data_IF_799493938654
#
_entry.id   IF_799493938654
#
_cell.length_a   1.000
_cell.length_b   1.000
_cell.length_c   1.000
_cell.angle_alpha   90.00
_cell.angle_beta   90.00
_cell.angle_gamma   90.00
#
_symmetry.space_group_name_H-M   'P 1'
#
loop_
_entity.id
_entity.type
_entity.pdbx_description
1 polymer ?
#
# COMPACT_ATOMS: atom_id res chain seq x y z
N UNK A 1 10.07 3.44 13.85
CA UNK A 1 9.80 2.37 13.41
C UNK A 1 10.50 1.62 12.30
N UNK A 2 10.93 0.32 12.54
CA UNK A 2 11.36 -0.24 11.24
C UNK A 2 10.76 -0.99 10.43
N UNK A 3 10.71 -0.31 9.29
CA UNK A 3 9.46 -1.13 8.08
C UNK A 3 9.93 -2.11 7.94
N UNK A 4 9.61 -3.41 7.65
CA UNK A 4 10.27 -4.79 6.84
C UNK A 4 9.44 -4.66 5.63
N UNK A 5 10.55 -4.24 5.07
CA UNK A 5 10.79 -4.44 3.89
C UNK A 5 10.38 -5.43 2.91
N UNK A 6 11.32 -6.21 3.80
CA UNK A 6 11.17 -7.47 2.67
C UNK A 6 10.06 -8.09 2.85
N UNK A 7 9.24 -8.16 3.80
CA UNK A 7 8.18 -8.69 3.87
C UNK A 7 6.32 -7.83 3.28
N UNK A 8 6.99 -7.09 3.25
CA UNK A 8 6.33 -5.89 1.82
C UNK A 8 6.32 -6.19 0.80
N UNK A 9 7.73 -6.56 0.34
CA UNK A 9 7.83 -6.87 -1.35
C UNK A 9 7.48 -8.32 -1.03
N UNK A 10 7.37 -9.41 -0.41
CA UNK A 10 6.79 -10.45 -0.68
C UNK A 10 5.35 -10.94 -0.63
N UNK A 11 4.94 -9.93 0.15
CA UNK A 11 3.22 -10.11 -0.10
C UNK A 11 2.82 -9.15 -1.41
N UNK A 12 3.34 -8.04 -1.90
CA UNK A 12 3.23 -7.32 -2.95
C UNK A 12 4.23 -8.32 -4.18
N UNK A 13 4.69 -9.35 -4.19
CA UNK A 13 5.50 -10.08 -4.95
C UNK A 13 6.28 -9.12 -5.70
N UNK A 14 6.84 -8.23 -5.22
CA UNK A 14 7.75 -7.15 -5.46
C UNK A 14 9.23 -7.98 -5.43
N UNK A 15 10.36 -7.32 -6.09
CA UNK A 15 11.45 -7.30 -6.13
C UNK A 15 11.82 -5.56 -5.81
N UNK A 16 12.56 -5.65 -4.28
CA UNK A 16 13.30 -4.49 -4.43
C UNK A 16 14.45 -4.03 -5.76
N UNK A 17 14.13 -2.71 -6.13
CA UNK A 17 15.18 -2.41 -7.40
C UNK A 17 15.91 -1.42 -6.58
N UNK A 18 16.98 -1.58 -7.47
CA UNK A 18 18.37 -0.88 -6.80
C UNK A 18 17.80 1.03 -6.92
N UNK A 19 18.23 1.87 -5.95
CA UNK A 19 17.86 3.09 -6.43
C UNK A 19 18.33 3.67 -7.57
N UNK A 20 17.50 3.91 -8.40
CA UNK A 20 18.30 4.58 -10.15
C UNK A 20 18.91 5.65 -9.83
N UNK A 21 20.67 5.97 -9.83
CA UNK A 21 21.72 6.54 -9.65
C UNK A 21 21.04 8.01 -9.57
N UNK A 22 20.64 8.77 -8.67
CA UNK A 22 20.28 10.23 -8.83
C UNK A 22 20.47 10.43 -6.75
N UNK A 23 20.49 11.62 -7.07
CA UNK A 23 20.83 11.97 -5.07
C UNK A 23 19.78 11.85 -4.65
N UNK A 24 19.09 10.49 -4.40
CA UNK A 24 18.33 10.70 -3.16
C UNK A 24 18.49 10.65 -2.00
N UNK A 25 17.71 10.70 -1.06
CA UNK A 25 17.38 10.50 0.01
C UNK A 25 18.54 9.04 0.38
N UNK A 26 19.02 8.99 1.80
CA UNK A 26 20.23 8.06 2.03
C UNK A 26 19.78 6.33 2.15
N UNK A 27 18.15 6.57 2.27
CA UNK A 27 17.22 5.14 2.68
C UNK A 27 16.19 5.19 2.28
N UNK A 28 15.90 5.14 0.73
CA UNK A 28 14.97 4.79 -0.53
C UNK A 28 14.62 3.35 -0.67
N UNK A 29 13.38 3.00 -0.57
CA UNK A 29 12.94 1.71 -1.00
C UNK A 29 11.73 1.85 -2.25
N UNK A 30 11.93 1.35 -3.48
CA UNK A 30 11.09 1.04 -5.02
C UNK A 30 11.01 -0.18 -4.97
N UNK A 31 9.95 -0.63 -4.81
CA UNK A 31 8.93 -1.79 -4.83
C UNK A 31 7.99 -1.84 -6.01
N UNK A 32 8.48 -2.15 -7.27
CA UNK A 32 7.69 -2.25 -8.56
C UNK A 32 6.83 -3.49 -8.44
N UNK A 33 5.41 -3.63 -8.75
CA UNK A 33 4.57 -4.61 -8.86
C UNK A 33 3.52 -4.36 -9.79
N UNK A 34 3.03 -5.46 -9.94
CA UNK A 34 2.52 -5.38 -11.10
C UNK A 34 0.96 -6.48 -11.02
N UNK A 35 -0.51 -6.59 -11.58
CA UNK A 35 -1.24 -7.25 -12.04
C UNK A 35 -1.44 -7.46 -13.68
N UNK A 36 -2.31 -8.10 -14.01
CA UNK A 36 -2.65 -8.33 -15.28
C UNK A 36 -3.18 -7.16 -15.93
N UNK A 37 -3.30 -5.89 -15.27
CA UNK A 37 -4.21 -4.54 -15.82
C UNK A 37 -3.22 -3.64 -15.67
N UNK A 38 -2.45 -3.48 -14.63
CA UNK A 38 -1.28 -2.18 -14.57
C UNK A 38 -0.48 -2.63 -13.57
N UNK A 39 0.82 -1.48 -13.86
CA UNK A 39 2.15 -1.56 -13.14
C UNK A 39 1.81 -0.50 -12.34
N UNK A 40 2.58 -0.87 -10.80
CA UNK A 40 2.79 0.24 -9.77
C UNK A 40 4.14 0.25 -9.11
N UNK A 41 4.53 1.82 -8.53
CA UNK A 41 5.90 1.04 -7.84
C UNK A 41 5.51 2.05 -6.70
N UNK A 42 5.39 1.35 -5.25
CA UNK A 42 5.86 1.83 -4.40
C UNK A 42 7.19 2.20 -3.88
N UNK A 43 6.92 3.32 -3.30
CA UNK A 43 8.32 3.89 -2.81
C UNK A 43 8.00 4.30 -1.28
N UNK A 44 9.02 3.79 -0.58
CA UNK A 44 8.80 3.72 0.65
C UNK A 44 10.22 4.51 1.37
N UNK A 45 10.09 5.15 2.35
CA UNK A 45 11.09 6.33 2.76
C UNK A 45 10.83 6.09 4.43
N UNK A 46 11.68 5.02 4.97
CA UNK A 46 11.11 4.64 6.50
C UNK A 46 11.65 6.32 7.22
N UNK A 47 12.84 6.84 6.39
CA UNK A 47 13.38 7.51 7.37
C UNK A 47 12.57 9.15 7.76
N UNK A 48 11.82 9.22 6.46
CA UNK A 48 10.39 10.69 6.78
C UNK A 48 9.44 10.18 6.70
N UNK A 49 9.18 8.75 7.04
CA UNK A 49 7.64 7.85 7.15
C UNK A 49 6.69 8.15 5.80
N UNK A 50 7.26 8.39 5.03
CA UNK A 50 6.30 8.41 3.64
C UNK A 50 6.43 7.29 2.75
N UNK A 51 4.88 7.31 2.71
CA UNK A 51 5.00 6.06 1.26
C UNK A 51 4.39 7.04 0.37
N UNK A 52 5.06 6.69 -0.86
CA UNK A 52 4.37 6.99 -1.95
C UNK A 52 4.23 6.06 -3.42
N UNK A 53 2.90 5.39 -3.68
CA UNK A 53 2.14 4.91 -4.73
C UNK A 53 2.44 5.98 -6.13
N UNK A 54 2.46 5.34 -7.16
CA UNK A 54 1.94 5.53 -8.65
C UNK A 54 1.71 4.69 -9.56
N UNK A 55 1.08 4.96 -10.53
CA UNK A 55 1.35 3.88 -11.06
C UNK A 55 1.64 3.88 -12.53
N UNK A 56 2.53 3.32 -13.26
CA UNK A 56 3.31 3.53 -14.31
C UNK A 56 2.56 4.41 -15.53
N UNK A 57 2.92 5.32 -15.95
CA UNK A 57 2.78 6.32 -17.04
C UNK A 57 2.42 6.39 -18.21
N UNK A 58 3.67 4.78 -18.68
CA UNK A 58 3.62 4.20 -19.82
C UNK A 58 2.85 3.82 -20.36
N UNK A 59 1.86 2.53 -19.68
CA UNK A 59 1.08 1.84 -19.29
C UNK A 59 -0.19 2.02 -18.72
N UNK A 60 -0.95 3.44 -18.76
CA UNK A 60 -1.63 3.18 -17.86
C UNK A 60 -2.73 2.51 -19.12
N UNK A 61 -3.89 1.72 -18.00
CA UNK A 61 -5.14 0.97 -18.40
C UNK A 61 -6.31 1.96 -17.86
N UNK A 62 -7.31 2.25 -18.87
CA UNK A 62 -8.05 3.28 -19.35
C UNK A 62 -9.06 3.17 -17.72
N UNK A 63 -9.37 3.87 -16.87
CA UNK A 63 -10.11 3.68 -15.97
C UNK A 63 -9.27 3.37 -14.45
N UNK A 64 -7.71 3.42 -14.46
CA UNK A 64 -7.21 3.64 -12.92
C UNK A 64 -7.50 4.51 -12.29
N UNK A 65 -8.20 4.43 -11.29
CA UNK A 65 -8.65 5.48 -10.17
C UNK A 65 -7.75 5.99 -9.34
N UNK A 66 -6.33 5.99 -9.41
CA UNK A 66 -5.42 6.48 -8.41
C UNK A 66 -3.91 6.42 -9.55
N UNK A 67 -3.85 7.30 -9.95
CA UNK A 67 -2.68 7.33 -10.71
C UNK A 67 -1.17 7.70 -9.92
N UNK A 68 -1.58 8.75 -8.27
CA UNK A 68 -0.37 8.86 -7.55
C UNK A 68 -1.12 9.12 -6.09
N UNK A 69 -0.75 8.39 -5.47
CA UNK A 69 -0.79 9.06 -3.69
C UNK A 69 0.49 8.96 -3.15
N UNK A 70 0.20 9.86 -1.52
CA UNK A 70 1.36 10.07 -1.14
C UNK A 70 0.79 10.43 0.06
N UNK A 71 1.47 10.02 1.37
CA UNK A 71 1.01 10.75 2.31
C UNK A 71 2.15 10.21 3.81
N UNK A 72 2.07 11.27 4.94
CA UNK A 72 3.12 10.43 5.68
C UNK A 72 2.24 9.12 6.67
N UNK A 73 3.32 8.22 6.45
CA UNK A 73 2.76 6.99 7.39
C UNK A 73 3.46 6.75 8.60
N UNK A 74 2.73 6.82 9.53
CA UNK A 74 2.91 6.55 11.38
C UNK A 74 2.61 4.96 11.67
N UNK A 75 1.88 4.00 11.09
CA UNK A 75 1.79 2.80 10.98
C UNK A 75 1.41 1.56 10.12
N UNK A 76 2.23 0.92 10.20
CA UNK A 76 2.08 -0.50 8.77
C UNK A 76 1.01 -1.28 9.62
N UNK A 77 0.23 -1.96 9.20
CA UNK A 77 -0.17 -3.71 9.38
C UNK A 77 -0.10 -4.33 8.35
N UNK A 78 0.54 -5.74 8.63
CA UNK A 78 0.38 -6.81 7.15
C UNK A 78 -0.27 -7.69 8.08
N UNK A 79 -1.55 -8.09 7.22
CA UNK A 79 -2.34 -9.28 8.20
C UNK A 79 -3.88 -9.61 7.12
N UNK A 80 -4.35 -10.39 7.82
CA UNK A 80 -5.23 -10.92 6.77
C UNK A 80 -6.15 -10.01 6.13
N UNK A 81 -6.65 -10.25 5.06
CA UNK A 81 -7.19 -9.65 4.01
C UNK A 81 -9.32 -9.88 3.95
N UNK A 82 -9.50 -8.83 3.70
CA UNK A 82 -11.40 -8.72 3.76
C UNK A 82 -12.02 -9.41 3.02
N UNK A 83 -10.83 -10.28 1.65
CA UNK A 83 -10.92 -10.21 0.67
C UNK A 83 -10.67 -12.00 0.06
N UNK A 84 -10.39 -12.43 0.93
CA UNK A 84 -10.13 -13.97 0.41
C UNK A 84 -9.24 -14.71 2.06
N UNK A 85 -9.48 -16.17 1.70
CA UNK A 85 -9.71 -16.67 3.20
C UNK A 85 -7.54 -16.84 3.48
N UNK A 86 -7.23 -16.87 2.61
CA UNK A 86 -5.58 -16.74 2.69
C UNK A 86 -5.21 -16.01 2.28
N UNK A 87 -5.75 -14.87 2.01
CA UNK A 87 -4.81 -13.70 1.68
C UNK A 87 -4.67 -12.89 2.35
N UNK A 88 -3.12 -12.01 2.14
CA UNK A 88 -2.64 -11.24 3.19
C UNK A 88 -2.99 -10.03 2.42
N UNK A 89 -3.12 -8.62 3.38
CA UNK A 89 -3.37 -7.14 2.99
C UNK A 89 -2.19 -6.41 3.50
N UNK A 90 -2.09 -5.29 3.42
CA UNK A 90 -0.71 -4.47 3.57
C UNK A 90 -1.66 -3.16 3.57
N UNK A 91 -1.13 -2.46 5.13
CA UNK A 91 -2.51 -1.07 4.95
C UNK A 91 -1.27 -0.15 5.75
N UNK A 92 -1.24 0.49 5.12
CA UNK A 92 -0.37 2.05 5.56
C UNK A 92 -1.62 2.97 6.12
N UNK A 93 -0.75 3.76 7.36
CA UNK A 93 -2.29 4.38 8.18
C UNK A 93 -0.98 5.71 8.10
N UNK A 94 -1.76 6.95 8.09
CA UNK A 94 -1.18 8.19 8.00
C UNK A 94 -1.00 8.34 9.59
N UNK A 95 -2.31 8.19 10.44
CA UNK A 95 -2.63 8.15 11.57
C UNK A 95 -3.74 6.96 12.53
N UNK A 96 -3.40 6.05 13.00
CA UNK A 96 -4.08 5.00 13.06
C UNK A 96 -5.48 5.05 14.14
N UNK A 97 -4.89 6.19 14.86
CA UNK A 97 -6.32 6.56 16.15
C UNK A 97 -6.42 7.74 16.11
N UNK A 98 -6.61 8.52 14.77
CA UNK A 98 -7.26 9.88 15.02
C UNK A 98 -8.29 9.44 13.94
N UNK A 99 -9.22 9.91 14.23
CA UNK A 99 -10.60 10.23 13.33
C UNK A 99 -10.00 10.91 11.92
N UNK A 100 -10.39 10.66 11.10
CA UNK A 100 -9.37 11.16 9.68
C UNK A 100 -8.44 10.96 8.52
N UNK A 101 -7.43 10.16 10.12
CA UNK A 101 -6.28 9.50 9.56
C UNK A 101 -6.37 8.92 7.69
N UNK A 102 -5.72 9.02 7.08
CA UNK A 102 -5.84 8.27 5.43
C UNK A 102 -5.08 6.75 5.98
N UNK A 103 -5.87 5.63 5.57
CA UNK A 103 -5.62 4.48 4.85
C UNK A 103 -5.17 4.13 3.38
N UNK A 104 -4.09 3.80 3.30
CA UNK A 104 -4.07 3.31 1.77
C UNK A 104 -3.85 1.28 2.20
N UNK A 105 -4.87 1.25 1.26
CA UNK A 105 -4.68 -0.75 1.64
C UNK A 105 -4.35 -1.46 0.40
N UNK A 106 -3.46 -2.24 0.46
CA UNK A 106 -3.49 -2.78 -0.57
C UNK A 106 -3.58 -4.41 -0.47
N UNK A 107 -4.40 -5.23 -1.19
CA UNK A 107 -5.14 -6.69 -1.19
C UNK A 107 -5.31 -7.44 -2.29
N UNK A 108 -4.47 -8.37 -2.12
CA UNK A 108 -4.86 -9.61 -3.77
C UNK A 108 -6.24 -10.14 -3.15
N UNK A 109 -6.52 -10.22 -4.78
CA UNK A 109 -7.80 -11.02 -5.24
C UNK A 109 -7.51 -12.27 -5.59
N UNK A 110 -8.74 -13.13 -5.35
CA UNK A 110 -8.99 -14.46 -5.72
C UNK A 110 -8.69 -14.91 -7.28
N UNK A 111 -8.33 -13.69 -7.87
CA UNK A 111 -7.93 -13.61 -9.93
C UNK A 111 -6.47 -13.47 -9.87
N UNK A 112 -5.52 -13.05 -8.38
CA UNK A 112 -4.51 -12.75 -8.69
C UNK A 112 -4.23 -11.22 -9.36
N UNK A 113 -5.50 -10.33 -9.21
CA UNK A 113 -5.27 -9.04 -9.57
C UNK A 113 -5.52 -8.01 -8.17
N UNK A 114 -5.12 -6.72 -7.98
CA UNK A 114 -4.87 -5.58 -6.87
C UNK A 114 -6.14 -5.52 -6.66
N UNK A 115 -6.40 -5.15 -5.16
CA UNK A 115 -7.81 -4.07 -4.93
C UNK A 115 -6.45 -3.43 -4.00
N UNK A 116 -6.51 -1.80 -4.67
CA UNK A 116 -6.13 -0.70 -3.88
C UNK A 116 -7.21 0.06 -4.00
N UNK A 117 -6.82 0.97 -2.86
CA UNK A 117 -8.02 1.80 -2.39
C UNK A 117 -7.05 2.96 -1.19
N UNK A 118 -7.23 4.27 -1.18
CA UNK A 118 -7.02 4.57 0.23
C UNK A 118 -8.73 5.25 0.63
N UNK A 119 -8.80 5.28 1.72
CA UNK A 119 -10.14 5.59 2.60
C UNK A 119 -9.49 6.65 3.90
N UNK A 120 -10.36 6.86 3.71
CA UNK A 120 -10.44 7.76 5.60
C UNK A 120 -10.79 6.91 6.33
N UNK A 121 -9.66 6.78 7.50
CA UNK A 121 -9.60 5.99 8.64
C UNK A 121 -11.14 6.40 9.83
N UNK A 122 -11.69 5.90 9.36
CA UNK A 122 -12.89 5.77 10.30
C UNK A 122 -12.75 4.69 11.73
N UNK A 123 -12.53 5.34 12.97
CA UNK A 123 -12.62 4.52 14.11
C UNK A 123 -13.44 4.00 14.79
N UNK A 124 -14.12 3.02 13.48
CA UNK A 124 -14.72 1.42 14.05
C UNK A 124 -14.06 0.49 13.00
N UNK A 125 -12.77 0.16 14.22
CA UNK A 125 -12.42 -1.45 13.85
C UNK A 125 -13.95 -2.46 14.78
N UNK A 126 -14.87 -2.22 14.27
CA UNK A 126 -15.40 -3.38 14.82
C UNK A 126 -14.72 -4.59 14.34
N UNK A 127 -14.55 -4.98 15.59
CA UNK A 127 -14.49 -6.53 15.87
C UNK A 127 -14.98 -8.20 14.41
N UNK A 128 -15.17 -7.65 13.55
CA UNK A 128 -15.83 -7.60 12.88
C UNK A 128 -17.55 -7.73 12.46
N UNK A 129 -18.55 -7.44 13.85
CA UNK A 129 -19.56 -7.43 13.84
C UNK A 129 -20.03 -5.96 13.41
N UNK A 130 -20.83 -6.46 12.05
CA UNK A 130 -21.85 -5.69 11.66
C UNK A 130 -23.12 -5.62 12.51
N UNK A 131 -23.06 -4.01 12.68
CA UNK A 131 -24.30 -3.29 13.28
C UNK A 131 -25.16 -2.27 12.60
N UNK A 132 -25.93 -3.00 11.73
CA UNK A 132 -26.61 -1.59 11.17
C UNK A 132 -27.80 -1.18 12.48
N UNK A 133 -27.87 0.34 11.94
CA UNK A 133 -29.21 1.16 12.48
C UNK A 133 -29.41 1.26 11.05
#
# INVERSE_FOLDING_TARGET
>A
MTWDIQRIADVLQAIEEPSPNVEQPTRFHRLPFSDVRLKYVLNLMPETSCVFLAADPDEPEQGCPMLEYGFTCTDIEIGPSAYGENETAIRFYEHRDTFGGLRLTFTPRHDKNWYIWANVGGDLAGDGTYRIR
#
